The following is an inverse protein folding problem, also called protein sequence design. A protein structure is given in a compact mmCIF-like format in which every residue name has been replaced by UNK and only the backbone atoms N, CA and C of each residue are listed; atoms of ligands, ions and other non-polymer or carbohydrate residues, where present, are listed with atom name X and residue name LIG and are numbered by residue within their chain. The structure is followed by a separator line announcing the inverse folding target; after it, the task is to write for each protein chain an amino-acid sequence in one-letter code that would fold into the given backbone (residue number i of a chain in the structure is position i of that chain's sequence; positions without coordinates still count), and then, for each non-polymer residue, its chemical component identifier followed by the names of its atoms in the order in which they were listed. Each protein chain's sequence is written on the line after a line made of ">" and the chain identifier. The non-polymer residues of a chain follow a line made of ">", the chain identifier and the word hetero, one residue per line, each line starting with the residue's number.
data_IF_534882140804
#
_entry.id   IF_534882140804
#
_cell.length_a   1.000
_cell.length_b   1.000
_cell.length_c   1.000
_cell.angle_alpha   90.00
_cell.angle_beta   90.00
_cell.angle_gamma   90.00
#
_symmetry.space_group_name_H-M   'P 1'
#
loop_
_entity.id
_entity.type
_entity.pdbx_description
1 polymer ?
#
# COMPACT_ATOMS: atom_id res chain seq x y z
N UNK A 1 -0.88 -19.60 -59.87
CA UNK A 1 -1.92 -19.81 -58.67
C UNK A 1 -1.75 -18.97 -57.82
N UNK A 2 -2.68 -18.19 -57.61
CA UNK A 2 -2.59 -17.17 -56.45
C UNK A 2 -3.37 -17.32 -55.10
N UNK A 3 -3.20 -17.55 -54.35
CA UNK A 3 -3.77 -17.60 -53.19
C UNK A 3 -4.48 -16.44 -52.66
N UNK A 4 -5.80 -16.07 -52.72
CA UNK A 4 -6.31 -15.01 -52.16
C UNK A 4 -6.24 -14.99 -50.77
N UNK A 5 -5.90 -13.84 -50.33
CA UNK A 5 -6.10 -13.59 -48.38
C UNK A 5 -7.27 -14.52 -47.80
N UNK A 6 -7.82 -14.85 -47.04
CA UNK A 6 -8.86 -15.56 -46.75
C UNK A 6 -8.93 -14.84 -45.85
N UNK A 7 -10.14 -13.36 -45.91
CA UNK A 7 -10.54 -12.83 -45.42
C UNK A 7 -11.39 -13.26 -44.05
N UNK A 8 -11.33 -13.08 -42.62
CA UNK A 8 -12.30 -13.41 -41.52
C UNK A 8 -13.41 -13.04 -41.81
N UNK A 9 -14.29 -14.03 -41.57
CA UNK A 9 -15.68 -13.55 -41.18
C UNK A 9 -16.28 -12.68 -40.11
N UNK A 10 -17.76 -12.11 -40.29
CA UNK A 10 -18.26 -11.43 -39.25
C UNK A 10 -18.11 -11.86 -37.90
N UNK A 11 -18.37 -13.49 -37.86
CA UNK A 11 -17.90 -13.90 -36.37
C UNK A 11 -16.83 -14.22 -35.78
N UNK A 12 -15.31 -14.37 -36.83
CA UNK A 12 -14.55 -14.43 -36.40
C UNK A 12 -13.84 -12.85 -36.07
N UNK A 13 -14.23 -12.20 -36.46
CA UNK A 13 -13.82 -10.41 -36.30
C UNK A 13 -14.56 -10.17 -34.63
N UNK A 14 -15.92 -10.49 -34.28
CA UNK A 14 -16.77 -10.50 -33.29
C UNK A 14 -15.89 -11.54 -32.21
N UNK A 15 -15.56 -12.56 -32.34
CA UNK A 15 -14.50 -13.61 -31.11
C UNK A 15 -13.35 -13.00 -31.16
N UNK A 16 -13.30 -12.19 -31.71
CA UNK A 16 -11.59 -11.79 -32.04
C UNK A 16 -11.52 -10.20 -31.19
N UNK A 17 -12.54 -9.64 -31.27
CA UNK A 17 -12.99 -7.95 -30.19
C UNK A 17 -13.11 -8.62 -29.36
N UNK A 18 -14.25 -10.28 -28.85
CA UNK A 18 -14.28 -9.93 -27.64
C UNK A 18 -13.06 -10.80 -27.02
N UNK A 19 -12.22 -11.35 -27.44
CA UNK A 19 -11.33 -12.29 -26.95
C UNK A 19 -9.68 -10.70 -26.89
N UNK A 20 -9.56 -9.68 -27.72
CA UNK A 20 -9.13 -8.80 -27.37
C UNK A 20 -9.66 -7.49 -25.93
N UNK A 21 -11.14 -7.63 -25.73
CA UNK A 21 -11.69 -7.46 -24.43
C UNK A 21 -11.18 -7.80 -23.48
N UNK A 22 -11.61 -9.29 -23.19
CA UNK A 22 -10.64 -10.10 -21.75
C UNK A 22 -9.25 -9.90 -21.61
N UNK A 23 -7.99 -9.80 -22.37
CA UNK A 23 -6.94 -9.64 -22.19
C UNK A 23 -6.74 -7.68 -21.71
N UNK A 24 -7.52 -6.79 -22.63
CA UNK A 24 -7.37 -5.50 -21.71
C UNK A 24 -7.77 -5.74 -20.27
N UNK A 25 -9.38 -6.15 -20.20
CA UNK A 25 -9.65 -5.82 -19.03
C UNK A 25 -8.57 -6.80 -17.78
N UNK A 26 -8.09 -8.21 -18.51
CA UNK A 26 -7.14 -8.70 -17.13
C UNK A 26 -5.62 -7.82 -17.08
N UNK A 27 -5.35 -7.06 -18.07
CA UNK A 27 -3.67 -6.39 -18.07
C UNK A 27 -4.70 -5.05 -17.36
N UNK A 28 -5.88 -4.18 -16.74
CA UNK A 28 -6.45 -2.91 -16.51
C UNK A 28 -6.34 -3.79 -15.14
N UNK A 29 -6.62 -4.46 -14.96
CA UNK A 29 -6.80 -5.40 -13.13
C UNK A 29 -5.16 -5.50 -13.11
N UNK A 30 -4.65 -6.00 -13.30
CA UNK A 30 -2.87 -5.79 -13.14
C UNK A 30 -2.37 -4.83 -12.95
N UNK A 31 -2.60 -3.91 -13.24
CA UNK A 31 -1.78 -2.65 -13.80
C UNK A 31 -2.59 -2.09 -12.17
N UNK A 32 -3.47 -2.22 -12.11
CA UNK A 32 -4.31 -1.37 -10.83
C UNK A 32 -3.63 -1.83 -9.45
N UNK A 33 -3.38 -3.18 -9.42
CA UNK A 33 -2.93 -3.88 -8.50
C UNK A 33 -1.46 -3.37 -8.58
N UNK A 34 -0.59 -3.28 -9.51
CA UNK A 34 1.22 -2.69 -9.16
C UNK A 34 0.77 -1.27 -9.12
N UNK A 35 0.03 -0.38 -9.83
CA UNK A 35 0.01 0.91 -9.58
C UNK A 35 -0.71 1.34 -8.08
N UNK A 36 -1.10 0.84 -7.26
CA UNK A 36 -2.07 0.83 -6.17
C UNK A 36 -1.39 2.30 -5.46
N UNK A 37 -1.33 3.26 -4.97
CA UNK A 37 -0.36 4.40 -4.00
C UNK A 37 -0.81 3.31 -2.77
N UNK A 38 0.61 3.29 -2.19
CA UNK A 38 0.83 2.99 -0.62
C UNK A 38 -0.16 3.94 -0.26
N UNK A 39 -1.01 3.60 1.00
CA UNK A 39 -1.87 4.79 2.39
C UNK A 39 -0.95 5.59 2.51
N UNK A 40 -1.11 6.61 2.99
CA UNK A 40 0.04 7.39 3.93
C UNK A 40 0.03 7.20 5.42
N UNK A 41 -1.48 6.42 5.66
CA UNK A 41 -1.47 5.99 7.09
C UNK A 41 -0.40 4.33 7.25
N UNK A 42 0.17 4.23 6.09
CA UNK A 42 0.99 2.90 6.43
C UNK A 42 2.79 3.84 6.61
N UNK A 43 2.73 5.09 7.10
CA UNK A 43 4.18 5.57 6.71
C UNK A 43 4.13 6.40 8.05
N UNK A 44 5.48 6.10 8.41
CA UNK A 44 5.61 6.40 9.60
C UNK A 44 5.85 8.19 9.64
N UNK A 45 5.34 8.69 10.63
CA UNK A 45 5.69 10.13 10.40
C UNK A 45 7.03 10.64 10.72
N UNK A 46 7.86 10.29 11.05
CA UNK A 46 9.48 10.18 11.47
C UNK A 46 10.21 9.68 10.24
N UNK A 47 9.88 9.07 9.70
CA UNK A 47 10.72 8.32 8.42
C UNK A 47 10.16 8.54 7.65
N UNK A 48 8.97 8.47 7.28
CA UNK A 48 8.12 8.79 5.53
C UNK A 48 7.98 7.46 5.32
N UNK A 49 8.70 6.48 5.64
CA UNK A 49 8.92 5.01 5.12
C UNK A 49 8.14 4.33 5.87
N UNK A 50 7.16 3.18 4.76
CA UNK A 50 6.14 2.11 5.41
C UNK A 50 7.07 1.63 7.13
N UNK A 51 5.56 1.42 7.65
CA UNK A 51 6.00 1.12 9.02
C UNK A 51 5.80 -0.26 9.19
N UNK A 52 7.10 -1.05 9.13
CA UNK A 52 7.58 -2.53 9.57
C UNK A 52 6.82 -3.75 11.11
N UNK A 53 7.46 -2.42 11.80
CA UNK A 53 7.05 -3.02 13.50
C UNK A 53 6.10 -1.22 13.90
N UNK A 54 4.70 -1.13 13.56
CA UNK A 54 4.07 -0.05 13.99
C UNK A 54 3.96 -0.12 15.34
N UNK A 55 4.09 0.99 16.43
CA UNK A 55 3.80 0.85 17.65
C UNK A 55 2.67 2.40 17.76
N UNK A 56 1.94 1.94 18.76
CA UNK A 56 1.06 3.69 18.96
C UNK A 56 1.85 4.55 20.54
N UNK A 57 1.98 5.58 20.27
CA UNK A 57 2.62 6.43 21.51
C UNK A 57 0.82 6.54 21.88
N UNK A 58 0.43 6.24 23.33
CA UNK A 58 -0.72 6.03 24.28
C UNK A 58 -0.95 7.03 24.63
N UNK A 59 -0.15 8.30 24.92
CA UNK A 59 -0.10 9.72 25.23
C UNK A 59 -1.00 10.39 24.17
N UNK A 60 -0.97 10.02 22.86
CA UNK A 60 -1.84 10.71 21.66
C UNK A 60 -2.45 9.91 20.95
N UNK A 61 -2.06 8.90 20.41
CA UNK A 61 -2.79 7.67 19.77
C UNK A 61 -2.36 7.83 18.51
N UNK A 62 -0.86 7.94 18.05
CA UNK A 62 -0.50 7.98 16.67
C UNK A 62 0.65 6.90 16.89
N UNK A 63 0.73 6.81 15.69
CA UNK A 63 1.56 4.87 15.00
C UNK A 63 2.73 5.79 14.45
N UNK A 64 3.71 5.36 14.78
CA UNK A 64 5.33 4.94 14.32
C UNK A 64 5.85 3.67 14.36
N UNK A 65 7.00 3.80 13.51
CA UNK A 65 7.88 2.57 13.23
C UNK A 65 8.54 2.41 14.81
N UNK A 66 8.59 1.69 15.21
CA UNK A 66 9.42 1.11 16.90
C UNK A 66 10.56 1.77 16.78
N UNK A 67 11.71 1.41 16.22
CA UNK A 67 13.13 2.05 16.25
C UNK A 67 13.24 3.60 16.28
N UNK A 68 12.06 4.33 15.68
CA UNK A 68 12.17 5.65 15.30
C UNK A 68 11.97 6.47 16.50
N UNK A 69 10.49 6.06 17.11
CA UNK A 69 9.56 6.45 18.18
C UNK A 69 10.38 6.21 19.38
N UNK A 70 11.05 4.97 19.46
CA UNK A 70 11.90 4.96 20.50
C UNK A 70 13.29 5.67 20.63
N UNK A 71 13.82 5.56 19.31
CA UNK A 71 14.82 6.42 19.71
C UNK A 71 14.68 8.19 19.79
N UNK A 72 13.59 8.73 19.53
CA UNK A 72 12.91 9.65 19.71
C UNK A 72 12.81 9.86 20.78
N UNK A 73 12.55 9.19 21.81
CA UNK A 73 11.94 9.18 23.47
C UNK A 73 12.84 9.38 24.01
N UNK A 74 13.88 8.87 23.77
CA UNK A 74 15.49 8.70 24.60
C UNK A 74 16.28 9.80 24.62
N UNK A 75 15.36 10.85 23.44
CA UNK A 75 16.25 12.07 23.64
C UNK A 75 15.17 13.44 23.94
N UNK A 76 13.88 13.37 23.52
CA UNK A 76 12.96 14.08 23.71
C UNK A 76 11.66 13.63 24.25
N UNK A 77 11.22 14.83 25.01
CA UNK A 77 9.76 14.54 25.70
C UNK A 77 8.23 14.21 24.60
N UNK A 78 8.55 14.94 23.90
CA UNK A 78 7.22 15.03 22.65
C UNK A 78 7.03 14.53 21.93
N UNK A 79 5.34 14.50 21.39
CA UNK A 79 5.50 13.78 20.13
C UNK A 79 5.71 14.37 18.94
N UNK A 80 6.44 13.49 18.21
CA UNK A 80 7.14 13.48 16.88
C UNK A 80 6.22 14.75 15.72
N UNK A 81 5.02 14.61 16.39
CA UNK A 81 4.00 14.54 14.47
C UNK A 81 3.56 16.32 15.21
N UNK A 82 3.05 16.29 16.16
CA UNK A 82 2.81 17.32 17.17
C UNK A 82 3.66 18.62 17.75
N UNK A 83 5.01 17.79 18.11
CA UNK A 83 5.60 18.40 18.72
C UNK A 83 5.36 19.06 20.13
N UNK A 84 3.94 18.47 20.72
CA UNK A 84 4.07 18.50 22.23
C UNK A 84 4.13 17.76 23.27
N UNK A 85 4.16 18.00 24.13
CA UNK A 85 4.93 16.87 25.01
C UNK A 85 3.96 15.95 25.67
N UNK A 86 4.67 14.97 26.40
CA UNK A 86 3.69 13.66 25.86
C UNK A 86 4.33 13.39 27.88
N UNK A 87 2.76 13.37 28.53
CA UNK A 87 2.56 12.51 29.80
C UNK A 87 3.30 11.16 30.01
N UNK A 88 3.14 10.61 28.89
CA UNK A 88 3.33 9.37 29.08
C UNK A 88 4.10 8.74 28.03
N UNK A 89 5.35 7.84 27.64
CA UNK A 89 6.19 7.55 26.81
C UNK A 89 5.76 6.06 26.82
N UNK A 90 4.42 5.98 26.93
CA UNK A 90 4.25 4.39 26.99
C UNK A 90 3.95 3.46 25.45
N UNK A 91 4.10 3.13 24.48
CA UNK A 91 3.99 2.57 23.63
C UNK A 91 3.67 1.14 23.52
N UNK A 92 2.53 1.10 22.84
CA UNK A 92 1.87 -0.51 22.51
C UNK A 92 1.96 -1.08 20.90
N UNK A 93 2.17 -2.00 21.07
CA UNK A 93 2.12 -2.25 19.52
C UNK A 93 0.48 -2.65 18.37
N UNK A 94 0.93 -1.82 17.69
CA UNK A 94 -0.14 -1.67 16.56
C UNK A 94 -0.04 -3.04 16.28
N UNK A 95 -0.58 -4.32 16.06
CA UNK A 95 -0.68 -5.51 15.28
C UNK A 95 -2.10 -5.54 14.50
N UNK A 96 -2.74 -4.96 14.93
CA UNK A 96 -4.23 -4.46 13.79
C UNK A 96 -3.38 -4.06 12.15
N UNK A 97 -2.79 -2.30 12.75
CA UNK A 97 -2.05 -2.04 11.32
C UNK A 97 -0.92 -2.85 11.18
N UNK A 98 -0.30 -3.64 11.70
CA UNK A 98 0.57 -4.62 10.72
C UNK A 98 -0.19 -5.15 10.08
N UNK A 99 -1.09 -6.07 10.28
CA UNK A 99 -2.06 -7.23 9.72
C UNK A 99 -2.14 -6.20 8.62
N UNK A 100 -2.47 -5.03 8.64
CA UNK A 100 -3.07 -4.64 7.09
C UNK A 100 -2.26 -3.84 6.31
N UNK A 101 -1.22 -3.46 7.08
CA UNK A 101 0.27 -3.11 6.03
C UNK A 101 0.64 -4.56 5.83
N UNK A 102 0.62 -6.02 5.79
CA UNK A 102 1.52 -6.95 5.37
C UNK A 102 -0.10 -7.81 4.64
N UNK A 103 -1.52 -7.45 4.49
CA UNK A 103 -2.03 -7.85 3.13
C UNK A 103 -2.06 -7.03 2.20
N UNK A 104 -1.94 -6.01 2.27
CA UNK A 104 -1.70 -4.72 1.40
C UNK A 104 -0.61 -5.01 0.52
N UNK A 105 0.22 -5.98 1.04
CA UNK A 105 1.87 -5.87 0.36
C UNK A 105 1.88 -7.38 0.02
N UNK A 106 0.59 -7.73 0.33
CA UNK A 106 0.44 -9.31 -0.26
C UNK A 106 1.71 -10.58 0.38
N UNK A 107 2.05 -10.26 1.77
CA UNK A 107 2.99 -10.64 2.72
C UNK A 107 2.29 -11.81 3.33
#
# INVERSE_FOLDING_TARGET
>A
EGVKPAGLSVEELSNLEAAAGRVVARLQGERERLTKPVPDGFRCPITQEVMRDPVMLIATGHTYERASIERWLSEHSTDPKTNVEVESRALIANHGLRSTIEEYFGK
#
